data_IF_364019441493
#
_entry.id   IF_364019441493
#
_cell.length_a   1.000
_cell.length_b   1.000
_cell.length_c   1.000
_cell.angle_alpha   90.00
_cell.angle_beta   90.00
_cell.angle_gamma   90.00
#
_symmetry.space_group_name_H-M   'P 1'
#
loop_
_entity.id
_entity.type
_entity.pdbx_description
1 polymer ?
#
# COMPACT_ATOMS: atom_id res chain seq x y z
N UNK A 1 15.74 4.64 -28.12
CA UNK A 1 13.84 4.44 -27.58
C UNK A 1 14.01 5.00 -26.20
N UNK A 2 13.56 5.81 -25.94
CA UNK A 2 13.20 6.54 -25.05
C UNK A 2 12.78 5.57 -23.87
N UNK A 3 12.86 5.48 -22.57
CA UNK A 3 12.44 4.51 -21.71
C UNK A 3 10.94 4.92 -21.18
N UNK A 4 10.55 6.18 -21.81
CA UNK A 4 9.16 6.86 -21.15
C UNK A 4 8.17 5.81 -22.46
N UNK A 5 9.05 5.42 -23.71
CA UNK A 5 8.11 4.49 -24.67
C UNK A 5 8.08 3.48 -24.37
N UNK A 6 8.79 2.77 -23.47
CA UNK A 6 8.85 1.42 -22.85
C UNK A 6 7.39 1.49 -21.62
N UNK A 7 6.95 2.17 -21.03
CA UNK A 7 5.95 2.41 -20.11
C UNK A 7 4.77 2.66 -20.77
N UNK A 8 4.80 3.41 -21.71
CA UNK A 8 3.19 3.76 -22.49
C UNK A 8 2.83 2.50 -23.03
N UNK A 9 3.59 1.56 -24.00
CA UNK A 9 3.87 0.38 -24.26
C UNK A 9 2.81 -0.73 -23.40
N UNK A 10 3.40 -0.42 -22.36
CA UNK A 10 2.89 -1.56 -21.27
C UNK A 10 1.67 -1.08 -20.40
N UNK A 11 0.92 0.01 -21.11
CA UNK A 11 -0.10 0.27 -20.43
C UNK A 11 -1.37 0.08 -21.29
N UNK A 12 -0.98 -0.60 -22.66
CA UNK A 12 -2.11 -0.44 -23.60
C UNK A 12 -3.11 -1.64 -23.69
N UNK A 13 -2.53 -2.95 -22.33
CA UNK A 13 -3.38 -4.11 -23.43
C UNK A 13 -3.92 -4.88 -21.70
N UNK A 14 -4.62 -4.40 -21.60
CA UNK A 14 -5.52 -6.42 -20.57
C UNK A 14 -7.22 -5.83 -20.43
N UNK A 15 -7.80 -6.85 -20.44
CA UNK A 15 -9.29 -6.74 -20.16
C UNK A 15 -9.91 -7.68 -19.02
N UNK A 16 -10.24 -7.18 -18.09
CA UNK A 16 -11.42 -8.44 -17.17
C UNK A 16 -11.57 -9.18 -16.28
N UNK A 17 -11.45 -8.79 -15.05
CA UNK A 17 -11.73 -9.82 -13.86
C UNK A 17 -11.89 -8.84 -12.54
N UNK A 18 -12.75 -8.71 -11.38
CA UNK A 18 -13.48 -8.22 -10.62
C UNK A 18 -12.75 -8.04 -9.37
N UNK A 19 -12.76 -6.95 -8.70
CA UNK A 19 -12.30 -6.34 -7.29
C UNK A 19 -12.01 -7.19 -6.27
N UNK A 20 -11.25 -6.66 -5.47
CA UNK A 20 -10.80 -5.62 -4.56
C UNK A 20 -9.69 -5.76 -3.74
N UNK A 21 -8.63 -5.09 -3.08
CA UNK A 21 -8.38 -4.00 -1.96
C UNK A 21 -7.26 -3.42 -2.50
N UNK A 22 -7.29 -2.22 -2.11
CA UNK A 22 -6.60 -0.77 -2.32
C UNK A 22 -6.16 -0.18 -1.10
N UNK A 23 -4.87 -0.58 -0.64
CA UNK A 23 -4.58 0.13 0.11
C UNK A 23 -4.05 1.61 0.28
N UNK A 24 -3.91 2.60 1.02
CA UNK A 24 -2.83 3.59 1.04
C UNK A 24 -1.90 2.96 1.21
N UNK A 25 -1.23 3.68 1.56
CA UNK A 25 0.43 3.54 1.70
C UNK A 25 0.67 2.58 2.72
N UNK A 26 1.27 0.70 2.84
CA UNK A 26 1.40 -0.27 3.48
C UNK A 26 2.56 -1.28 3.23
N UNK A 27 2.28 -2.19 3.53
CA UNK A 27 3.33 -3.39 3.67
C UNK A 27 2.98 -3.74 2.29
N UNK A 28 2.23 -5.53 2.38
CA UNK A 28 1.90 -6.22 0.87
C UNK A 28 0.44 -6.00 0.71
N UNK A 29 -0.24 -6.17 2.01
CA UNK A 29 -1.67 -6.40 2.09
C UNK A 29 -2.32 -5.34 2.96
N UNK A 30 -2.12 -5.06 4.12
CA UNK A 30 -2.38 -3.89 5.02
C UNK A 30 -1.86 -2.65 5.19
N UNK A 31 -2.65 -1.85 5.40
CA UNK A 31 -2.24 -0.22 5.67
C UNK A 31 -1.18 -0.54 6.42
N UNK A 32 -0.25 0.75 6.82
CA UNK A 32 0.64 1.60 7.60
C UNK A 32 -0.08 2.91 8.47
N UNK A 33 0.32 2.71 9.61
CA UNK A 33 -0.04 4.39 10.06
C UNK A 33 1.15 4.98 10.28
N UNK A 34 2.22 5.01 9.16
CA UNK A 34 2.98 6.23 8.60
C UNK A 34 2.71 6.82 7.54
N UNK A 35 1.98 7.82 7.75
CA UNK A 35 1.53 8.89 6.34
C UNK A 35 2.06 9.26 5.41
N UNK A 36 2.22 9.08 4.11
CA UNK A 36 2.52 9.82 2.77
C UNK A 36 2.67 11.53 3.32
N UNK A 37 4.10 11.72 3.30
CA UNK A 37 4.72 13.04 3.33
C UNK A 37 3.95 14.20 2.87
N UNK A 38 3.43 15.19 3.76
CA UNK A 38 3.03 16.37 3.25
C UNK A 38 3.76 16.98 1.97
N UNK A 39 3.04 16.95 0.81
CA UNK A 39 3.40 17.81 -0.18
C UNK A 39 3.96 16.22 -1.44
N UNK A 40 3.94 14.72 -0.75
CA UNK A 40 4.31 14.23 -1.71
C UNK A 40 3.68 13.30 -2.48
N UNK A 41 3.55 13.03 -3.80
CA UNK A 41 2.14 12.74 -4.31
C UNK A 41 3.25 10.96 -4.93
N UNK A 42 2.83 9.82 -4.64
CA UNK A 42 3.50 9.11 -5.34
C UNK A 42 2.05 8.11 -6.06
N UNK A 43 2.96 7.59 -7.32
CA UNK A 43 2.00 7.10 -8.34
C UNK A 43 2.61 5.28 -8.42
N UNK A 44 1.45 4.39 -8.07
CA UNK A 44 2.37 3.20 -8.30
C UNK A 44 1.13 2.17 -8.88
N UNK A 45 1.96 1.59 -9.99
CA UNK A 45 1.52 0.17 -10.71
C UNK A 45 1.86 -0.85 -9.85
N UNK A 46 0.13 -1.62 -9.59
CA UNK A 46 0.21 -3.15 -8.96
C UNK A 46 -0.31 -4.18 -10.17
N UNK A 47 0.50 -4.95 -10.25
CA UNK A 47 0.39 -6.02 -10.63
C UNK A 47 -0.20 -7.36 -10.01
N UNK A 48 -0.98 -8.26 -10.26
CA UNK A 48 -1.53 -8.99 -9.15
C UNK A 48 -2.49 -10.64 -9.93
N UNK A 49 -1.99 -11.29 -8.59
CA UNK A 49 -3.11 -12.64 -9.69
C UNK A 49 -4.38 -12.08 -9.55
N UNK A 50 -5.39 -12.58 -10.11
CA UNK A 50 -6.65 -12.34 -10.38
C UNK A 50 -7.54 -12.54 -8.87
N UNK A 51 -7.33 -13.52 -8.68
CA UNK A 51 -7.61 -14.28 -7.44
C UNK A 51 -7.51 -13.45 -6.35
N UNK A 52 -6.47 -12.70 -6.15
CA UNK A 52 -6.49 -11.58 -4.89
C UNK A 52 -7.41 -10.22 -5.53
N UNK A 53 -7.26 -9.86 -6.50
CA UNK A 53 -8.30 -8.82 -6.39
C UNK A 53 -7.91 -8.13 -8.21
N UNK A 54 -8.08 -6.74 -8.37
CA UNK A 54 -8.13 -6.18 -9.90
C UNK A 54 -6.87 -6.65 -10.36
N UNK A 55 -6.18 -7.42 -11.16
CA UNK A 55 -5.12 -7.80 -11.71
C UNK A 55 -4.07 -6.41 -12.15
N UNK A 56 -5.05 -5.42 -12.34
CA UNK A 56 -3.42 -4.50 -13.02
C UNK A 56 -4.61 -3.03 -12.38
N UNK A 57 -3.91 -2.41 -11.23
CA UNK A 57 -4.78 -1.23 -10.29
C UNK A 57 -3.28 0.19 -10.92
N UNK A 58 -3.66 1.37 -11.04
CA UNK A 58 -2.94 2.21 -10.80
C UNK A 58 -3.40 3.18 -9.77
N UNK A 59 -2.49 3.68 -9.30
CA UNK A 59 -2.91 3.90 -7.58
C UNK A 59 -2.15 5.59 -7.38
N UNK A 60 -3.03 6.56 -6.58
CA UNK A 60 -2.07 7.81 -6.56
C UNK A 60 -2.66 8.23 -5.23
N UNK A 61 -1.43 8.27 -4.47
CA UNK A 61 -1.32 8.57 -2.84
C UNK A 61 -0.59 9.85 -2.88
N UNK A 62 -1.69 10.81 -1.80
CA UNK A 62 -1.24 11.80 -1.42
C UNK A 62 -0.78 12.33 -0.58
N UNK A 63 0.03 13.09 0.50
CA UNK A 63 0.14 13.13 2.04
C UNK A 63 -0.16 15.32 1.61
N UNK A 64 -1.28 15.21 2.17
CA UNK A 64 -1.81 16.62 2.14
C UNK A 64 -1.84 17.41 3.02
N UNK A 65 -1.38 17.11 3.93
CA UNK A 65 -0.68 17.94 5.57
C UNK A 65 0.06 16.64 6.26
N UNK A 66 1.02 16.80 7.52
CA UNK A 66 1.11 16.25 8.28
C UNK A 66 1.09 15.35 8.89
N UNK A 67 -0.43 15.34 8.77
CA UNK A 67 -1.28 14.25 9.52
C UNK A 67 -2.80 14.13 8.63
N UNK A 68 -2.87 14.07 7.03
CA UNK A 68 -3.92 13.47 6.60
C UNK A 68 -3.41 13.40 5.42
N UNK A 69 -3.53 12.03 4.54
CA UNK A 69 -3.07 11.79 3.57
C UNK A 69 -4.93 10.89 2.49
N UNK A 70 -4.95 10.77 1.36
CA UNK A 70 -5.53 10.21 0.52
C UNK A 70 -5.13 9.57 -0.34
N UNK A 71 -5.48 9.01 -1.28
CA UNK A 71 -6.09 7.41 -2.17
C UNK A 71 -6.78 7.31 -2.63
N UNK A 72 -6.18 7.22 -4.74
CA UNK A 72 -7.04 6.88 -5.20
C UNK A 72 -6.82 5.71 -6.30
N UNK A 73 -7.54 4.75 -6.47
CA UNK A 73 -6.98 3.91 -7.00
C UNK A 73 -8.08 3.42 -8.19
N UNK A 74 -7.38 2.86 -9.32
CA UNK A 74 -8.36 2.95 -10.57
C UNK A 74 -7.81 1.61 -10.89
N UNK A 75 -8.70 0.42 -10.77
CA UNK A 75 -8.75 -0.79 -11.38
C UNK A 75 -8.84 -0.96 -12.58
N UNK A 76 -8.50 -1.58 -13.53
CA UNK A 76 -9.11 -1.62 -15.05
C UNK A 76 -10.43 -2.72 -15.16
N UNK A 77 -10.35 -3.37 -14.45
CA UNK A 77 -11.19 -4.82 -15.14
C UNK A 77 -11.58 -5.19 -13.48
N UNK A 78 -12.99 -5.27 -13.63
CA UNK A 78 -13.38 -3.83 -14.04
C UNK A 78 -12.96 -2.67 -14.29
N UNK A 79 -13.48 -1.87 -14.32
CA UNK A 79 -13.13 -0.17 -14.94
C UNK A 79 -13.44 0.09 -13.38
N UNK A 80 -13.00 0.75 -12.18
CA UNK A 80 -13.41 0.85 -11.36
C UNK A 80 -12.73 2.12 -10.47
N UNK A 81 -13.08 2.77 -9.64
CA UNK A 81 -12.72 4.00 -8.92
C UNK A 81 -12.44 3.36 -7.22
N UNK A 82 -11.35 3.25 -6.56
CA UNK A 82 -11.67 3.24 -4.88
C UNK A 82 -10.82 4.57 -4.72
N UNK A 83 -11.43 4.39 -3.71
CA UNK A 83 -11.16 6.17 -2.69
C UNK A 83 -10.34 5.87 -1.11
N UNK A 84 -9.72 6.11 -0.63
CA UNK A 84 -9.10 5.89 0.23
C UNK A 84 -8.57 7.25 1.37
N UNK A 85 -8.50 6.91 2.83
CA UNK A 85 -7.91 8.07 3.24
C UNK A 85 -7.32 7.77 4.90
N UNK A 86 -6.43 8.43 5.02
CA UNK A 86 -5.98 8.30 6.70
C UNK A 86 -5.21 9.55 6.92
N UNK A 87 -6.15 9.68 8.60
CA UNK A 87 -4.78 10.72 9.61
C UNK A 87 -4.81 9.85 10.94
N UNK A 88 -3.40 10.63 11.05
CA UNK A 88 -2.85 10.30 11.76
C UNK A 88 -2.71 11.28 12.93
N UNK A 89 -3.79 10.36 14.09
CA UNK A 89 -3.48 10.92 15.40
C UNK A 89 -2.53 10.51 16.22
N UNK A 90 -1.32 10.04 16.00
CA UNK A 90 0.01 10.26 16.60
C UNK A 90 1.10 10.08 15.64
N UNK A 91 1.61 10.96 15.20
CA UNK A 91 2.22 10.72 13.76
C UNK A 91 3.85 11.09 14.36
N UNK A 92 4.57 10.48 15.67
CA UNK A 92 5.80 10.67 15.98
C UNK A 92 6.23 9.81 16.42
N UNK A 93 6.90 8.92 15.85
CA UNK A 93 7.96 8.09 16.55
C UNK A 93 8.59 7.35 17.64
N UNK A 94 8.71 6.56 18.66
CA UNK A 94 8.24 5.37 17.64
C UNK A 94 7.18 4.94 18.16
N UNK A 95 5.93 5.52 18.27
CA UNK A 95 4.34 5.37 18.69
C UNK A 95 3.89 5.98 17.10
N UNK A 96 3.02 5.43 16.83
CA UNK A 96 2.32 5.51 15.47
C UNK A 96 0.85 5.49 15.80
N UNK A 97 0.17 6.37 15.33
CA UNK A 97 -1.83 5.78 15.75
C UNK A 97 -2.19 6.72 14.78
N UNK A 98 -3.12 5.76 14.11
CA UNK A 98 -3.98 5.92 12.49
C UNK A 98 -5.23 5.85 13.02
N UNK A 99 -6.26 6.59 11.74
CA UNK A 99 -7.55 6.11 11.59
C UNK A 99 -8.03 6.40 9.83
N UNK A 100 -8.54 5.61 9.21
CA UNK A 100 -9.29 5.69 7.89
C UNK A 100 -10.26 5.21 7.94
N UNK A 101 -10.10 4.88 5.85
CA UNK A 101 -11.28 4.50 5.33
C UNK A 101 -10.27 3.79 4.35
N UNK A 102 -10.93 2.19 3.56
CA UNK A 102 -10.19 2.03 2.59
C UNK A 102 -11.05 1.64 1.48
N UNK A 103 -11.28 1.00 0.66
CA UNK A 103 -12.23 0.27 -0.33
C UNK A 103 -13.43 1.25 -0.65
N UNK A 104 -13.21 2.60 -0.26
CA UNK A 104 -14.88 3.27 -1.44
C UNK A 104 -14.80 3.26 -2.56
N UNK A 105 -16.02 2.72 -3.12
CA UNK A 105 -16.11 2.96 -4.81
C UNK A 105 -17.66 3.49 -4.42
N UNK A 106 -18.05 4.69 -5.31
CA UNK A 106 -19.12 5.23 -5.69
C UNK A 106 -19.66 4.45 -6.80
N UNK A 107 -19.45 3.80 -7.54
CA UNK A 107 -19.83 2.88 -8.49
C UNK A 107 -19.98 1.82 -7.82
N UNK A 108 -19.28 0.94 -7.52
CA UNK A 108 -19.31 -0.44 -6.76
C UNK A 108 -20.55 -0.09 -5.40
N UNK A 109 -21.63 -0.97 -5.28
CA UNK A 109 -21.78 -1.15 -4.10
C UNK A 109 -21.61 -1.94 -2.71
N UNK A 110 -20.19 -1.09 -2.55
CA UNK A 110 -18.91 -1.39 -1.59
C UNK A 110 -18.81 -0.06 -0.36
N UNK A 111 -19.27 -0.76 0.69
CA UNK A 111 -19.10 0.06 1.73
C UNK A 111 -17.64 0.61 2.06
N UNK A 112 -17.17 1.97 2.40
CA UNK A 112 -16.13 1.98 2.57
C UNK A 112 -15.77 1.10 3.99
N UNK A 113 -14.72 0.42 4.23
CA UNK A 113 -13.88 0.07 5.37
C UNK A 113 -13.34 0.77 6.00
N UNK A 114 -13.46 1.12 7.62
CA UNK A 114 -13.11 1.61 8.44
C UNK A 114 -11.82 0.82 9.05
N UNK A 115 -11.00 2.06 9.50
CA UNK A 115 -9.58 1.43 10.25
C UNK A 115 -8.96 1.64 11.40
N UNK A 116 -8.72 1.31 12.10
CA UNK A 116 -7.53 2.08 12.92
C UNK A 116 -6.10 0.79 13.31
N UNK A 117 -5.20 1.85 13.16
CA UNK A 117 -3.73 1.05 13.23
C UNK A 117 -3.44 1.72 14.37
N UNK A 118 -1.84 0.98 14.71
CA UNK A 118 -1.26 1.63 15.57
C UNK A 118 0.26 0.60 15.49
N UNK A 119 1.26 1.44 15.20
CA UNK A 119 2.66 1.24 15.08
C UNK A 119 3.56 1.77 16.11
N UNK A 120 4.87 0.72 16.31
CA UNK A 120 6.04 0.66 16.93
C UNK A 120 7.05 0.68 15.89
N UNK A 121 7.80 1.84 15.66
CA UNK A 121 8.68 1.89 14.91
C UNK A 121 10.28 1.83 15.47
N UNK A 122 11.00 1.29 15.17
CA UNK A 122 12.65 1.82 15.54
C UNK A 122 12.98 1.51 14.32
N UNK A 123 14.80 2.21 14.61
CA UNK A 123 15.50 2.27 13.24
C UNK A 123 15.82 0.88 12.23
N UNK A 124 15.18 -0.02 12.48
CA UNK A 124 14.91 -1.25 12.12
C UNK A 124 13.65 -1.65 12.08
N UNK A 125 13.29 -2.09 13.22
CA UNK A 125 12.06 -2.44 13.32
C UNK A 125 10.38 -1.79 12.76
N UNK A 126 9.58 -2.54 12.37
CA UNK A 126 8.34 -1.62 12.47
C UNK A 126 6.99 -3.07 12.55
N UNK A 127 6.83 -2.67 13.90
CA UNK A 127 5.33 -3.56 14.07
C UNK A 127 4.16 -2.99 14.10
N UNK A 128 2.95 -3.54 13.40
CA UNK A 128 1.83 -3.00 13.36
C UNK A 128 1.03 -3.43 13.88
N UNK A 129 0.22 -3.36 14.31
CA UNK A 129 -1.17 -3.79 14.85
C UNK A 129 -2.63 -2.86 14.64
N UNK A 130 -3.50 -3.69 14.21
CA UNK A 130 -4.88 -2.87 13.94
C UNK A 130 -6.37 -3.59 14.26
N UNK A 131 -7.15 -2.72 13.15
CA UNK A 131 -8.46 -4.01 13.00
C UNK A 131 -9.46 -3.05 12.42
N UNK A 132 -10.17 -3.62 10.94
CA UNK A 132 -10.28 -2.84 10.09
C UNK A 132 -11.80 -3.55 10.43
N UNK A 133 -13.00 -2.30 9.66
CA UNK A 133 -14.81 -3.15 9.94
C UNK A 133 -14.25 -3.41 8.41
N UNK A 134 -14.64 -4.86 8.00
CA UNK A 134 -15.03 -5.17 6.36
C UNK A 134 -16.30 -5.95 6.19
N UNK A 135 -17.51 -4.87 5.44
CA UNK A 135 -18.67 -5.65 5.35
C UNK A 135 -19.37 -5.18 6.81
N UNK A 136 -19.62 -6.47 7.30
CA UNK A 136 -20.07 -6.68 8.11
C UNK A 136 -19.77 -7.50 9.65
N UNK A 137 -18.62 -7.37 9.40
CA UNK A 137 -17.41 -8.14 10.48
C UNK A 137 -15.98 -7.34 10.61
N UNK A 138 -15.00 -7.48 12.03
CA UNK A 138 -14.35 -6.60 12.12
C UNK A 138 -13.27 -7.81 12.74
N UNK A 139 -11.98 -7.38 11.59
CA UNK A 139 -11.24 -7.83 10.95
C UNK A 139 -9.99 -7.12 12.16
N UNK A 140 -8.60 -8.32 12.25
CA UNK A 140 -7.33 -8.04 12.84
C UNK A 140 -6.59 -7.78 11.44
N UNK A 141 -5.44 -6.94 11.77
CA UNK A 141 -4.64 -6.54 11.14
C UNK A 141 -3.43 -7.02 12.39
N UNK A 142 -2.19 -7.36 11.46
CA UNK A 142 -1.18 -7.56 12.37
C UNK A 142 -0.19 -7.63 11.32
N UNK A 143 1.08 -6.68 11.57
CA UNK A 143 2.35 -6.84 10.55
C UNK A 143 3.58 -6.61 11.28
N UNK A 144 4.59 -6.48 10.76
CA UNK A 144 6.35 -6.90 11.00
C UNK A 144 6.71 -6.40 9.39
N UNK A 145 7.90 -5.11 9.64
CA UNK A 145 8.82 -5.10 8.95
C UNK A 145 10.22 -4.99 9.07
N UNK A 146 11.16 -5.31 8.50
CA UNK A 146 12.58 -5.13 9.00
C UNK A 146 13.26 -4.67 8.14
N UNK A 147 14.00 -3.24 8.47
CA UNK A 147 14.78 -2.57 7.14
C UNK A 147 16.45 -2.93 7.59
N UNK A 148 16.97 -3.62 6.75
CA UNK A 148 18.15 -4.73 6.79
C UNK A 148 19.34 -2.72 6.26
N UNK A 149 18.57 -2.34 5.58
CA UNK A 149 19.58 -0.91 5.11
C UNK A 149 18.28 -0.06 4.51
N UNK A 150 18.56 1.17 4.02
CA UNK A 150 17.84 2.05 2.89
C UNK A 150 17.27 1.66 2.05
N UNK A 151 18.06 0.38 1.82
CA UNK A 151 17.33 -0.13 0.51
C UNK A 151 16.39 -1.49 0.26
N UNK A 152 16.64 -2.20 1.15
CA UNK A 152 15.76 -3.53 1.49
C UNK A 152 15.19 -3.57 2.94
N UNK A 153 14.31 -3.96 2.71
CA UNK A 153 13.10 -3.90 3.67
C UNK A 153 12.40 -5.33 3.53
N UNK A 154 12.50 -6.03 4.41
CA UNK A 154 11.50 -7.76 4.40
C UNK A 154 10.05 -7.22 5.18
N UNK A 155 9.17 -7.69 4.97
CA UNK A 155 7.64 -7.62 5.55
C UNK A 155 7.14 -8.56 5.44
N UNK A 156 5.94 -8.92 6.57
CA UNK A 156 5.04 -9.64 6.71
C UNK A 156 4.22 -9.58 6.81
N UNK A 157 2.83 -9.64 6.70
CA UNK A 157 1.79 -9.11 7.12
C UNK A 157 0.27 -9.97 6.82
N UNK A 158 -0.54 -9.51 7.89
CA UNK A 158 -1.64 -11.30 8.04
C UNK A 158 -3.47 -9.97 8.25
N UNK A 159 -4.01 -9.94 7.80
CA UNK A 159 -5.20 -9.77 7.71
C UNK A 159 -6.23 -10.97 8.13
N UNK A 160 -6.99 -10.69 9.41
CA UNK A 160 -7.69 -12.49 9.70
C UNK A 160 -9.54 -12.54 8.77
N UNK A 161 -9.63 -13.33 8.92
CA UNK A 161 -11.06 -13.65 7.96
C UNK A 161 -10.11 -14.76 6.82
N UNK A 162 -10.96 -15.79 6.00
CA UNK A 162 -10.84 -16.67 5.53
C UNK A 162 -10.49 -16.59 3.94
N UNK A 163 -10.96 -15.14 4.02
CA UNK A 163 -11.10 -13.76 2.36
C UNK A 163 -9.89 -13.97 2.50
N UNK A 164 -9.00 -13.32 3.40
CA UNK A 164 -8.02 -12.76 3.39
C UNK A 164 -6.54 -13.64 3.43
N UNK A 165 -5.29 -12.93 3.52
CA UNK A 165 -4.25 -13.65 3.04
C UNK A 165 -3.41 -13.57 4.40
N UNK A 166 -2.12 -14.22 4.79
CA UNK A 166 -0.84 -14.14 5.07
C UNK A 166 0.30 -13.59 3.69
N UNK A 167 0.99 -12.69 3.77
CA UNK A 167 1.99 -11.80 3.26
C UNK A 167 3.46 -12.12 3.46
N UNK A 168 3.86 -12.24 2.67
CA UNK A 168 5.57 -12.11 3.25
C UNK A 168 6.08 -11.33 1.66
N UNK A 169 6.88 -10.47 1.61
CA UNK A 169 7.42 -9.85 0.81
C UNK A 169 8.77 -8.99 1.37
N UNK A 170 9.08 -8.31 -0.39
CA UNK A 170 10.34 -7.26 0.66
C UNK A 170 9.78 -5.92 -0.28
N UNK A 171 10.46 -4.47 -0.14
CA UNK A 171 10.47 -3.51 -0.54
C UNK A 171 12.11 -3.52 -1.30
N UNK A 172 12.27 -3.01 -2.08
CA UNK A 172 13.50 -2.73 -2.89
C UNK A 172 13.53 -1.20 -3.41
N UNK A 173 14.04 -0.11 -2.57
CA UNK A 173 14.19 0.95 -2.96
C UNK A 173 15.14 1.02 -3.79
N UNK A 174 14.90 1.39 -5.25
CA UNK A 174 15.91 1.71 -6.42
C UNK A 174 16.83 3.26 -6.46
N UNK A 175 15.84 3.82 -6.07
CA UNK A 175 16.28 5.09 -5.93
C UNK A 175 15.67 5.76 -4.47
N UNK A 176 16.08 7.24 -4.09
CA UNK A 176 15.06 7.91 -3.04
C UNK A 176 13.62 7.59 -3.70
N UNK A 177 13.40 7.84 -4.74
CA UNK A 177 11.72 8.02 -5.18
C UNK A 177 11.05 6.62 -6.35
N UNK A 178 12.04 6.18 -6.14
CA UNK A 178 11.68 4.91 -7.17
C UNK A 178 12.15 3.57 -6.26
N UNK A 179 10.77 2.70 -5.68
CA UNK A 179 10.70 1.63 -5.32
C UNK A 179 9.84 0.94 -5.96
N UNK A 180 10.07 -0.42 -5.78
CA UNK A 180 9.47 -1.92 -5.88
C UNK A 180 9.53 -2.60 -5.11
N UNK A 181 7.95 -3.82 -4.61
CA UNK A 181 7.32 -4.56 -3.90
C UNK A 181 6.66 -5.45 -4.13
N UNK A 182 7.60 -6.69 -4.47
CA UNK A 182 7.15 -8.32 -5.05
C UNK A 182 6.59 -9.03 -3.54
N UNK A 183 5.16 -9.96 -3.68
CA UNK A 183 5.23 -10.52 -2.40
C UNK A 183 4.08 -11.50 -2.59
N UNK A 184 4.59 -12.68 -1.82
CA UNK A 184 4.01 -13.86 -2.01
C UNK A 184 2.59 -13.69 -0.97
N UNK A 185 0.95 -14.14 -1.32
CA UNK A 185 0.25 -14.24 -0.80
C UNK A 185 -0.18 -15.63 -0.42
N UNK A 186 -0.21 -16.48 0.87
CA UNK A 186 -0.95 -17.21 0.96
C UNK A 186 -2.66 -17.33 1.61
N UNK A 187 -3.66 -17.67 1.54
CA UNK A 187 -4.64 -17.21 1.46
C UNK A 187 -5.13 -18.33 2.84
N UNK A 188 -6.00 -17.11 3.73
CA UNK A 188 -6.52 -17.47 5.11
C UNK A 188 -7.55 -19.20 5.03
N UNK A 189 -8.19 -19.49 3.78
CA UNK A 189 -8.94 -20.15 3.68
C UNK A 189 -8.45 -21.68 3.55
N UNK A 190 -9.21 -22.52 3.36
CA UNK A 190 -8.68 -23.92 3.85
C UNK A 190 -8.17 -24.40 2.48
N UNK A 191 -8.22 -24.11 1.63
CA UNK A 191 -7.05 -24.60 0.42
C UNK A 191 -5.58 -24.13 0.42
N UNK A 192 -5.07 -22.47 1.40
CA UNK A 192 -3.70 -22.09 1.75
C UNK A 192 -3.39 -21.86 -0.20
N UNK A 193 -4.66 -21.40 -0.72
CA UNK A 193 -3.91 -21.01 -2.12
C UNK A 193 -3.35 -20.11 -2.23
N UNK A 194 -1.78 -20.02 -3.18
CA UNK A 194 -0.77 -19.01 -3.18
C UNK A 194 -0.75 -18.00 -4.32
N UNK A 195 -0.73 -16.98 -4.13
CA UNK A 195 -0.56 -15.72 -5.26
C UNK A 195 0.39 -15.05 -5.25
N UNK A 196 0.59 -14.24 -6.54
CA UNK A 196 2.10 -13.61 -6.10
C UNK A 196 0.93 -11.75 -6.82
N UNK A 197 2.16 -10.60 -6.38
CA UNK A 197 1.62 -9.89 -6.63
C UNK A 197 2.93 -8.87 -6.81
N UNK A 198 2.98 -7.65 -7.23
CA UNK A 198 4.02 -6.67 -7.40
C UNK A 198 3.65 -5.54 -7.77
N UNK A 199 4.07 -4.34 -6.77
CA UNK A 199 4.09 -2.60 -7.64
C UNK A 199 4.86 -2.18 -7.44
N UNK A 200 5.16 -1.17 -8.28
CA UNK A 200 5.98 0.10 -8.65
C UNK A 200 5.74 0.93 -8.54
N UNK A 201 6.80 1.68 -7.53
CA UNK A 201 5.81 3.16 -7.13
C UNK A 201 6.90 4.13 -7.50
N UNK A 202 6.68 5.33 -7.89
CA UNK A 202 7.55 6.46 -8.27
C UNK A 202 7.00 7.96 -7.18
N UNK A 203 7.69 8.46 -6.36
CA UNK A 203 7.25 9.46 -5.33
C UNK A 203 7.59 10.69 -6.02
N UNK A 204 6.84 11.72 -6.23
CA UNK A 204 7.12 13.10 -6.82
C UNK A 204 6.92 14.04 -5.07
N UNK A 205 7.50 14.86 -4.96
CA UNK A 205 7.55 16.10 -4.05
C UNK A 205 6.82 17.46 -5.03
N UNK A 206 5.63 17.60 -4.91
CA UNK A 206 5.19 18.64 -5.23
C UNK A 206 4.39 20.05 -4.69
N UNK A 207 4.96 19.82 -3.52
CA UNK A 207 5.11 21.05 -2.56
C UNK A 207 5.14 21.06 -0.96
N UNK A 208 5.42 21.96 -0.49
CA UNK A 208 5.81 22.09 1.02
C UNK A 208 7.53 21.75 0.66
N UNK A 209 8.16 21.59 2.35
CA UNK A 209 9.53 21.29 2.55
C UNK A 209 10.00 20.25 1.75
N UNK A 210 11.28 20.67 0.75
CA UNK A 210 11.62 19.37 0.47
C UNK A 210 11.89 18.49 1.20
N UNK A 211 11.84 16.94 0.87
CA UNK A 211 13.11 16.21 2.06
C UNK A 211 14.70 16.75 2.07
N UNK A 212 14.08 17.03 3.24
CA UNK A 212 16.10 17.04 3.79
C UNK A 212 16.72 15.21 2.90
N UNK A 213 16.90 15.57 1.88
CA UNK A 213 17.36 14.38 1.35
C UNK A 213 18.71 13.93 2.57
N UNK A 214 18.58 12.72 3.27
CA UNK A 214 19.49 11.97 4.02
C UNK A 214 20.69 12.03 2.91
N UNK A 215 21.28 12.71 2.71
CA UNK A 215 22.98 12.49 2.17
C UNK A 215 23.30 11.41 2.64
N UNK A 216 23.89 10.22 1.60
CA UNK A 216 24.06 8.91 2.11
C UNK A 216 25.92 9.86 2.26
N UNK A 217 26.43 10.50 3.09
CA UNK A 217 27.79 10.44 3.48
C UNK A 217 28.46 9.21 3.05
N UNK A 218 28.40 9.20 1.89
CA UNK A 218 29.78 8.12 1.48
C UNK A 218 30.80 8.45 2.46
N UNK A 219 31.15 7.64 3.39
CA UNK A 219 32.50 7.65 3.53
C UNK A 219 32.98 6.01 3.82
#
# INVERSE_FOLDING_TARGET
MSFARAIVILLIGVANVPSVMATTKGLSQIVTPDLQQEGDLSLSLQIQDKRIANPYQLQAEMGLTKWAEVAVFRGFQPDEWIFGTEIGLLTKEPFLLSVGFVNWSPHLDVDPQPYIEAGYYTEHDKVIVGAIHAGYKNEAILGYAYDFNERWRLQVDWQSGSENSSTIGFTCNVTPDFQFNPALYVNNGPKHDLFGYIVFTYTFHVWGDKRESSAISMK
#
